data_IF_938722076679
#
_entry.id   IF_938722076679
#
_cell.length_a   1.000
_cell.length_b   1.000
_cell.length_c   1.000
_cell.angle_alpha   90.00
_cell.angle_beta   90.00
_cell.angle_gamma   90.00
#
_symmetry.space_group_name_H-M   'P 1'
#
loop_
_entity.id
_entity.type
_entity.pdbx_description
1 polymer ?
#
# COMPACT_ATOMS: atom_id res chain seq x y z
N UNK A 1 -13.63 26.38 -8.93
CA UNK A 1 -14.39 25.41 -9.46
C UNK A 1 -14.10 23.96 -9.26
N UNK A 2 -14.64 23.47 -8.37
CA UNK A 2 -14.19 22.07 -7.47
C UNK A 2 -14.17 20.83 -8.11
N UNK A 3 -12.91 20.59 -9.29
CA UNK A 3 -12.78 19.28 -9.81
C UNK A 3 -13.19 18.47 -9.20
N UNK A 4 -13.99 17.11 -9.52
CA UNK A 4 -14.44 15.69 -8.95
C UNK A 4 -13.25 15.28 -8.29
N UNK A 5 -12.96 15.32 -7.14
CA UNK A 5 -11.81 14.21 -6.06
C UNK A 5 -12.30 13.26 -6.47
N UNK A 6 -11.67 11.91 -7.60
CA UNK A 6 -11.66 10.84 -7.74
C UNK A 6 -12.49 9.91 -7.99
N UNK A 7 -13.16 9.01 -8.97
CA UNK A 7 -13.48 7.90 -9.18
C UNK A 7 -13.73 6.75 -8.58
N UNK A 8 -12.90 6.86 -7.09
CA UNK A 8 -12.45 5.59 -6.28
C UNK A 8 -11.50 4.72 -7.12
N UNK A 9 -11.11 4.98 -8.38
CA UNK A 9 -10.90 3.52 -9.11
C UNK A 9 -9.46 3.74 -9.17
N UNK A 10 -8.69 5.05 -8.30
CA UNK A 10 -6.99 5.23 -8.26
C UNK A 10 -7.12 3.92 -7.16
N UNK A 11 -5.61 3.27 -7.69
CA UNK A 11 -4.76 1.85 -7.49
C UNK A 11 -3.62 2.89 -6.35
N UNK A 12 -3.55 2.61 -5.06
CA UNK A 12 -2.73 2.58 -4.67
C UNK A 12 -2.03 1.73 -4.20
N UNK A 13 -0.05 1.32 -4.62
CA UNK A 13 0.67 0.44 -4.57
C UNK A 13 1.34 0.78 -2.84
N UNK A 14 0.61 -0.25 -1.54
CA UNK A 14 0.94 -0.21 -0.50
C UNK A 14 1.72 -0.88 -0.10
N UNK A 15 2.87 -1.52 0.80
CA UNK A 15 3.66 -1.94 1.63
C UNK A 15 3.53 -1.84 3.02
N UNK A 16 3.56 -3.08 4.07
CA UNK A 16 3.31 -3.23 5.21
C UNK A 16 5.05 -2.86 5.34
N UNK A 17 5.25 -2.10 7.00
CA UNK A 17 6.33 -1.82 7.11
C UNK A 17 7.75 -2.63 7.65
N UNK A 18 7.06 -4.11 7.76
CA UNK A 18 8.05 -5.48 8.22
C UNK A 18 8.85 -5.79 7.20
N UNK A 19 7.45 -5.11 5.92
CA UNK A 19 8.20 -5.92 4.60
C UNK A 19 8.94 -4.89 4.03
N UNK A 20 8.70 -3.50 3.99
CA UNK A 20 9.06 -2.66 3.41
C UNK A 20 11.06 -2.23 3.77
N UNK A 21 11.32 -3.04 5.27
CA UNK A 21 12.12 -3.36 6.00
C UNK A 21 12.98 -4.49 5.54
N UNK A 22 12.24 -5.81 5.58
CA UNK A 22 12.70 -6.97 5.25
C UNK A 22 13.21 -7.08 3.33
N UNK A 23 12.80 -5.89 2.83
CA UNK A 23 12.83 -5.83 1.39
C UNK A 23 14.20 -5.32 1.43
N UNK A 24 14.21 -4.10 1.90
CA UNK A 24 15.62 -2.86 1.97
C UNK A 24 17.05 -3.99 2.81
N UNK A 25 16.41 -5.06 3.70
CA UNK A 25 17.67 -5.96 3.86
C UNK A 25 17.76 -6.79 3.02
N UNK A 26 17.02 -7.66 2.62
CA UNK A 26 17.18 -8.76 1.62
C UNK A 26 17.64 -8.18 0.57
N UNK A 27 17.78 -6.38 -0.21
CA UNK A 27 18.64 -5.94 -1.43
C UNK A 27 19.90 -5.45 -0.77
N UNK A 28 20.13 -5.28 0.70
CA UNK A 28 21.73 -5.21 1.03
C UNK A 28 21.97 -6.55 1.16
N UNK A 29 21.73 -7.74 1.40
CA UNK A 29 22.09 -8.81 2.22
C UNK A 29 22.40 -9.65 0.67
N UNK A 30 22.22 -9.49 -0.81
CA UNK A 30 21.73 -10.55 -1.37
C UNK A 30 22.73 -9.71 -2.72
N UNK A 31 24.34 -10.43 -2.95
CA UNK A 31 25.19 -10.08 -4.22
C UNK A 31 24.23 -9.86 -5.49
N UNK A 32 25.11 -8.88 -6.07
CA UNK A 32 24.63 -9.10 -7.56
C UNK A 32 23.23 -7.96 -8.25
N UNK A 33 22.27 -7.62 -6.94
CA UNK A 33 20.98 -6.60 -7.01
C UNK A 33 21.97 -5.55 -7.30
N UNK A 34 21.00 -4.49 -8.27
CA UNK A 34 21.54 -3.43 -8.48
C UNK A 34 20.74 -2.31 -9.29
N UNK A 35 20.24 -1.28 -9.35
CA UNK A 35 20.00 -0.02 -10.06
C UNK A 35 18.58 -0.20 -9.10
N UNK A 36 17.47 0.59 -9.33
CA UNK A 36 16.17 1.08 -8.64
C UNK A 36 15.29 -0.87 -8.79
N UNK A 37 14.96 -0.58 -7.38
CA UNK A 37 13.51 -1.60 -7.16
C UNK A 37 12.32 -0.77 -6.28
N UNK A 38 10.86 -1.36 -6.93
CA UNK A 38 10.16 -0.54 -6.22
C UNK A 38 9.49 -1.73 -5.23
N UNK A 39 9.57 -1.11 -3.76
CA UNK A 39 9.19 -1.63 -2.53
C UNK A 39 8.06 -1.43 -2.30
N UNK A 40 7.05 -2.12 -3.13
CA UNK A 40 5.46 -2.40 -3.07
C UNK A 40 4.80 -3.77 -3.03
N UNK A 41 3.83 -3.62 -2.00
CA UNK A 41 3.38 -5.24 -1.63
C UNK A 41 3.24 -5.59 -3.95
N UNK A 42 2.76 -6.96 -3.84
CA UNK A 42 2.38 -6.87 -5.41
C UNK A 42 1.25 -7.39 -5.67
N UNK A 43 -0.01 -6.98 -4.58
CA UNK A 43 -1.35 -6.72 -5.24
C UNK A 43 -2.07 -5.87 -4.61
N UNK A 44 -1.29 -4.08 -5.82
CA UNK A 44 -2.48 -2.85 -5.54
C UNK A 44 -3.34 -2.94 -5.59
N UNK A 45 -4.06 -2.01 -4.57
CA UNK A 45 -5.94 -2.23 -4.38
C UNK A 45 -5.84 -0.71 -4.88
N UNK A 46 -7.37 -0.60 -5.15
CA UNK A 46 -8.28 0.47 -5.37
C UNK A 46 -8.37 1.16 -3.69
N UNK A 47 -8.95 2.41 -4.17
CA UNK A 47 -9.49 3.68 -2.87
C UNK A 47 -10.99 2.53 -2.91
N UNK A 48 -11.33 1.68 -3.40
CA UNK A 48 -12.77 1.04 -2.55
C UNK A 48 -12.49 -0.17 -1.81
N UNK A 49 -11.00 -0.91 -2.59
CA UNK A 49 -10.92 -1.91 -1.65
C UNK A 49 -10.01 -2.16 -0.27
N UNK A 50 -9.14 -0.77 -0.12
CA UNK A 50 -8.94 -0.23 0.87
C UNK A 50 -9.07 -0.15 1.90
N UNK A 51 -10.46 0.87 1.52
CA UNK A 51 -11.86 1.22 2.38
C UNK A 51 -12.61 0.29 3.13
N UNK A 52 -13.23 -0.77 2.08
CA UNK A 52 -13.65 -1.84 2.55
C UNK A 52 -12.46 -2.81 3.31
N UNK A 53 -11.34 -2.97 2.94
CA UNK A 53 -10.79 -4.12 3.76
C UNK A 53 -10.13 -2.93 5.47
N UNK A 54 -10.58 -1.81 5.34
CA UNK A 54 -10.44 -0.81 6.60
C UNK A 54 -11.25 -1.10 7.83
N UNK A 55 -12.60 -1.32 6.59
CA UNK A 55 -14.06 -1.18 7.73
C UNK A 55 -14.02 -3.00 8.43
N UNK A 56 -13.59 -3.74 7.58
CA UNK A 56 -13.66 -5.34 8.36
C UNK A 56 -12.69 -5.45 8.90
N UNK A 57 -11.29 -4.97 9.19
CA UNK A 57 -10.15 -5.20 10.02
C UNK A 57 -10.58 -4.10 11.51
N UNK A 58 -10.84 -3.25 11.27
CA UNK A 58 -11.39 -1.89 12.47
C UNK A 58 -12.85 -2.36 12.95
N UNK A 59 -13.78 -3.54 12.28
CA UNK A 59 -14.96 -3.77 12.46
C UNK A 59 -16.15 -2.19 12.71
N UNK A 60 -15.74 -1.52 11.39
CA UNK A 60 -16.48 -0.13 11.68
C UNK A 60 -17.30 0.30 10.37
N UNK A 61 -18.99 0.20 10.32
CA UNK A 61 -19.36 0.10 8.75
C UNK A 61 -19.00 1.42 7.95
N UNK A 62 -18.22 0.79 6.50
CA UNK A 62 -17.75 1.69 5.76
C UNK A 62 -19.08 1.93 4.89
N UNK A 63 -19.70 2.93 5.29
CA UNK A 63 -21.04 3.02 4.33
C UNK A 63 -20.46 4.62 3.84
N UNK A 64 -19.72 4.82 3.90
CA UNK A 64 -18.90 6.43 3.27
C UNK A 64 -17.74 5.97 2.58
N UNK A 65 -17.15 6.11 1.48
CA UNK A 65 -16.07 6.58 1.36
C UNK A 65 -15.03 7.18 3.01
N UNK A 66 -13.96 6.62 3.17
CA UNK A 66 -12.99 7.20 4.35
C UNK A 66 -12.69 8.36 4.02
N UNK A 67 -13.19 9.29 5.05
CA UNK A 67 -12.68 10.63 4.44
C UNK A 67 -11.17 10.88 4.59
N UNK A 68 -11.11 11.43 3.32
CA UNK A 68 -9.08 12.02 3.53
C UNK A 68 -8.73 12.43 4.82
N UNK A 69 -9.05 12.74 5.62
CA UNK A 69 -8.60 13.25 6.92
C UNK A 69 -8.04 12.21 7.70
N UNK A 70 -9.21 10.99 7.96
CA UNK A 70 -9.11 9.67 8.69
C UNK A 70 -7.56 9.25 7.88
N UNK A 71 -7.66 8.64 6.73
CA UNK A 71 -6.61 8.35 6.10
C UNK A 71 -5.12 9.37 6.29
N UNK A 72 -5.45 10.11 6.69
CA UNK A 72 -4.01 11.08 6.82
C UNK A 72 -3.61 10.50 8.10
N UNK A 73 -4.51 10.66 9.17
CA UNK A 73 -4.48 10.19 10.49
C UNK A 73 -3.80 8.97 10.98
N UNK A 74 -4.27 7.76 9.60
CA UNK A 74 -3.54 6.13 9.75
C UNK A 74 -2.39 6.49 8.97
N UNK A 75 -2.72 7.38 7.87
CA UNK A 75 -1.43 7.12 7.16
C UNK A 75 0.13 8.41 7.08
N UNK A 76 0.02 9.29 7.77
CA UNK A 76 0.79 10.69 8.38
C UNK A 76 0.84 11.31 7.00
N UNK A 77 1.68 11.74 6.34
CA UNK A 77 2.38 12.67 5.37
C UNK A 77 2.07 12.06 4.04
N UNK A 78 1.83 10.34 4.17
CA UNK A 78 1.45 10.16 2.60
C UNK A 78 0.34 10.52 1.99
N UNK A 79 -0.90 10.99 2.91
CA UNK A 79 -2.07 11.07 2.28
C UNK A 79 -2.15 12.31 0.98
N UNK A 80 -0.88 13.21 0.85
CA UNK A 80 -1.21 13.64 0.15
C UNK A 80 -1.32 13.31 -1.54
N UNK A 81 -0.24 12.39 -1.24
CA UNK A 81 0.51 11.41 -2.80
C UNK A 81 -1.13 10.36 -3.16
N UNK A 82 -1.87 10.04 -1.98
CA UNK A 82 -3.06 8.94 -2.23
C UNK A 82 -3.50 9.18 -3.28
N UNK A 83 -3.93 10.75 -4.05
CA UNK A 83 -4.79 11.72 -4.68
C UNK A 83 -3.87 10.95 -6.19
N UNK A 84 -2.75 10.19 -6.23
CA UNK A 84 -2.17 10.16 -7.42
C UNK A 84 -2.30 8.28 -7.54
N UNK A 85 -2.74 8.14 -8.93
CA UNK A 85 -3.19 7.03 -9.26
C UNK A 85 -2.26 6.07 -9.89
N UNK A 86 -1.09 5.44 -9.09
CA UNK A 86 0.18 4.21 -9.68
C UNK A 86 -0.20 3.53 -9.24
N UNK A 87 -0.28 2.00 -10.53
CA UNK A 87 -0.56 0.82 -10.08
C UNK A 87 1.20 0.07 -10.54
N UNK A 88 2.01 0.54 -9.19
CA UNK A 88 3.55 0.10 -9.08
C UNK A 88 3.55 -1.05 -8.85
N UNK A 89 4.51 -2.39 -9.57
CA UNK A 89 4.52 -3.63 -8.93
C UNK A 89 6.35 -3.75 -8.97
N UNK A 90 6.44 -4.62 -7.71
CA UNK A 90 7.48 -4.86 -7.14
C UNK A 90 8.26 -5.99 -8.48
N UNK A 91 8.15 -6.24 -9.56
CA UNK A 91 9.15 -7.11 -10.57
C UNK A 91 10.13 -7.41 -10.19
N UNK A 92 10.77 -6.76 -10.21
CA UNK A 92 12.32 -7.17 -9.96
C UNK A 92 12.93 -8.03 -8.39
N UNK A 93 12.07 -7.26 -7.53
CA UNK A 93 12.13 -7.61 -6.13
C UNK A 93 11.65 -9.27 -5.96
N UNK A 94 10.30 -9.36 -6.88
CA UNK A 94 10.05 -10.35 -6.74
C UNK A 94 10.83 -11.88 -7.39
N UNK A 95 11.44 -11.06 -8.55
CA UNK A 95 12.41 -12.00 -9.26
C UNK A 95 13.56 -12.31 -8.73
N UNK A 96 14.16 -11.30 -7.60
CA UNK A 96 15.05 -11.68 -6.81
C UNK A 96 15.13 -12.53 -5.79
N UNK A 97 13.82 -12.96 -5.61
CA UNK A 97 13.62 -14.00 -4.67
C UNK A 97 13.24 -13.29 -3.22
N UNK A 98 12.35 -12.16 -3.47
CA UNK A 98 11.86 -12.04 -2.15
C UNK A 98 10.33 -12.34 -1.93
N UNK A 99 9.87 -12.33 -0.69
CA UNK A 99 8.60 -13.08 -0.42
C UNK A 99 8.42 -12.20 0.42
N UNK A 100 7.02 -11.96 0.44
CA UNK A 100 6.50 -10.71 1.08
C UNK A 100 5.63 -11.45 2.20
N UNK A 101 5.46 -10.50 3.89
CA UNK A 101 4.81 -11.83 5.04
C UNK A 101 3.32 -11.31 4.75
N UNK A 102 3.14 -9.72 4.30
CA UNK A 102 1.58 -9.45 4.00
C UNK A 102 1.65 -8.66 2.61
N UNK A 103 1.59 -9.52 1.79
CA UNK A 103 1.46 -9.35 -0.03
C UNK A 103 -0.19 -9.05 -0.12
N UNK A 104 -1.03 -8.53 1.17
CA UNK A 104 -2.63 -8.97 1.12
C UNK A 104 -2.92 -7.32 2.07
N UNK A 105 -3.73 -6.02 1.44
CA UNK A 105 -3.88 -5.40 2.45
C UNK A 105 -4.54 -5.33 3.80
N UNK A 106 -4.75 -6.29 3.91
CA UNK A 106 -5.64 -6.79 5.25
C UNK A 106 -4.68 -7.25 6.28
N UNK A 107 -4.18 -7.71 5.84
CA UNK A 107 -2.93 -8.58 6.81
C UNK A 107 -1.79 -7.55 7.07
N UNK A 108 -1.63 -6.42 6.21
CA UNK A 108 -1.00 -5.29 6.32
C UNK A 108 -1.44 -4.46 7.31
N UNK A 109 -2.82 -4.28 7.38
CA UNK A 109 -3.65 -3.43 8.14
C UNK A 109 -3.83 -3.98 9.50
N UNK A 110 -3.98 -5.13 9.91
CA UNK A 110 -3.72 -5.80 10.85
C UNK A 110 -2.68 -6.11 11.14
N UNK A 111 -1.13 -6.13 10.93
CA UNK A 111 -0.19 -5.66 11.57
C UNK A 111 0.33 -4.51 11.88
N UNK A 112 -0.56 -3.35 11.69
CA UNK A 112 0.02 -1.62 11.94
C UNK A 112 -1.15 -1.54 13.30
N UNK A 113 -1.83 -2.56 13.90
CA UNK A 113 -2.64 -2.34 14.78
C UNK A 113 -1.90 -2.77 16.18
#
# INVERSE_FOLDING_TARGET
>A
AGGRMGDGRQYWSFVALHDEVAAIRHLIDTDGLSGPFNVTAPNPVTNREITAAMGRVLHRPTLFPVPAAVLRTVLGEMAGDVLGSARVLPTRLLESGFRFAFPEIEGAIRAAL
#
